data_IF_764619300778
#
_entry.id   IF_764619300778
#
_cell.length_a   1.000
_cell.length_b   1.000
_cell.length_c   1.000
_cell.angle_alpha   90.00
_cell.angle_beta   90.00
_cell.angle_gamma   90.00
#
_symmetry.space_group_name_H-M   'P 1'
#
loop_
_entity.id
_entity.type
_entity.pdbx_description
1 polymer ?
#
# COMPACT_ATOMS: atom_id res chain seq x y z
N UNK A 1 3.18 -6.66 -5.66
CA UNK A 1 2.13 -5.29 -6.48
C UNK A 1 2.44 -5.15 -7.40
N UNK A 2 0.61 -4.95 -7.85
CA UNK A 2 0.04 -4.81 -9.10
C UNK A 2 0.14 -3.47 -9.59
N UNK A 3 0.60 -2.90 -10.54
CA UNK A 3 0.51 -1.71 -11.67
C UNK A 3 0.13 -2.23 -12.98
N UNK A 4 -0.98 -1.18 -13.46
CA UNK A 4 -1.35 -1.80 -14.43
C UNK A 4 -0.83 -0.67 -15.80
N UNK A 5 -0.37 -0.93 -17.24
CA UNK A 5 -0.39 -0.13 -17.85
C UNK A 5 -1.19 0.95 -18.60
N UNK A 6 -2.74 0.55 -18.52
CA UNK A 6 -3.89 1.22 -18.72
C UNK A 6 -3.51 2.57 -17.70
N UNK A 7 -2.86 2.81 -16.56
CA UNK A 7 -2.82 3.82 -15.21
C UNK A 7 -1.79 4.30 -15.48
N UNK A 8 -0.74 3.34 -15.98
CA UNK A 8 0.73 4.23 -16.26
C UNK A 8 1.12 3.55 -16.97
N UNK A 9 1.48 4.70 -18.22
CA UNK A 9 1.97 3.97 -19.69
C UNK A 9 3.52 3.89 -19.86
N UNK A 10 4.11 4.74 -18.81
CA UNK A 10 5.47 4.56 -19.06
C UNK A 10 6.02 3.98 -18.21
N UNK A 11 7.13 3.15 -18.16
CA UNK A 11 8.01 2.01 -17.19
C UNK A 11 8.55 2.97 -15.93
N UNK A 12 8.88 4.31 -16.38
CA UNK A 12 9.38 5.24 -15.34
C UNK A 12 8.53 5.26 -13.86
N UNK A 13 6.96 5.71 -14.61
CA UNK A 13 6.27 6.16 -13.66
C UNK A 13 5.66 4.68 -13.18
N UNK A 14 5.65 3.79 -14.05
CA UNK A 14 5.22 2.41 -12.66
C UNK A 14 6.35 2.33 -12.09
N UNK A 15 7.64 2.49 -11.95
CA UNK A 15 8.46 1.97 -11.53
C UNK A 15 9.00 2.76 -10.07
N UNK A 16 8.28 4.20 -10.39
CA UNK A 16 8.33 5.52 -9.57
C UNK A 16 7.49 4.75 -8.30
N UNK A 17 6.07 4.58 -8.62
CA UNK A 17 5.14 4.17 -7.64
C UNK A 17 5.77 3.23 -6.94
N UNK A 18 6.13 1.68 -7.60
CA UNK A 18 6.46 0.59 -6.81
C UNK A 18 7.83 0.80 -6.13
N UNK A 19 8.46 1.97 -6.12
CA UNK A 19 9.46 2.15 -5.39
C UNK A 19 8.55 3.28 -4.15
N UNK A 20 8.12 4.11 -4.44
CA UNK A 20 6.84 4.74 -3.00
C UNK A 20 6.95 3.80 -2.04
N UNK A 21 5.89 3.25 -3.04
CA UNK A 21 5.01 2.14 -1.96
C UNK A 21 5.71 1.05 -1.36
N UNK A 22 7.10 0.79 -2.06
CA UNK A 22 7.72 -0.30 -0.77
C UNK A 22 8.40 0.37 0.06
N UNK A 23 9.15 1.97 -0.36
CA UNK A 23 9.03 3.06 0.85
C UNK A 23 8.40 2.69 1.89
N UNK A 24 7.03 3.32 1.55
CA UNK A 24 6.27 3.33 2.62
C UNK A 24 6.09 2.17 3.32
N UNK A 25 5.56 0.61 2.55
CA UNK A 25 5.63 -0.80 3.40
C UNK A 25 6.90 -0.72 4.07
N UNK A 26 7.90 -0.85 3.59
CA UNK A 26 9.44 -1.13 4.38
C UNK A 26 8.86 -0.38 5.54
N UNK A 27 8.61 1.02 5.97
CA UNK A 27 8.64 1.41 6.97
C UNK A 27 7.73 1.04 8.14
N UNK A 28 6.34 0.84 7.42
CA UNK A 28 5.33 0.18 8.13
C UNK A 28 5.38 -1.31 8.46
N UNK A 29 6.92 -2.27 8.12
CA UNK A 29 6.89 -3.53 8.05
C UNK A 29 6.98 -3.93 9.76
N UNK A 30 7.06 -2.68 10.40
CA UNK A 30 7.16 -3.19 12.06
C UNK A 30 5.98 -3.24 12.76
N UNK A 31 5.23 -2.36 12.46
CA UNK A 31 3.67 -2.26 12.50
C UNK A 31 2.69 -3.19 12.15
N UNK A 32 2.70 -3.74 10.61
CA UNK A 32 2.12 -4.87 9.94
C UNK A 32 1.73 -6.40 10.38
N UNK A 33 2.84 -6.40 11.26
CA UNK A 33 2.83 -8.12 11.52
C UNK A 33 3.07 -8.77 10.25
N UNK A 34 2.79 -9.94 10.44
CA UNK A 34 2.81 -11.04 9.41
C UNK A 34 1.65 -11.03 8.32
N UNK A 35 1.18 -10.16 8.22
CA UNK A 35 0.28 -9.70 6.78
C UNK A 35 0.53 -9.66 5.01
N UNK A 36 0.04 -10.41 4.62
CA UNK A 36 0.21 -10.13 3.56
C UNK A 36 -0.42 -8.80 2.52
N UNK A 37 0.11 -8.27 2.02
CA UNK A 37 -0.53 -7.15 1.17
C UNK A 37 -0.55 -6.81 -0.10
N UNK A 38 -1.61 -6.90 -0.86
CA UNK A 38 -1.49 -6.80 -2.66
C UNK A 38 -2.27 -5.41 -2.91
N UNK A 39 -0.87 -4.10 -2.71
CA UNK A 39 -1.22 -2.83 -3.50
C UNK A 39 -1.98 -2.48 -4.61
N UNK A 40 -3.20 -2.05 -5.46
CA UNK A 40 -3.30 -2.15 -6.63
C UNK A 40 -3.49 0.05 -6.76
N UNK A 41 -2.82 0.56 -7.49
CA UNK A 41 -3.43 2.18 -7.93
C UNK A 41 -4.38 2.19 -8.40
N UNK A 42 -5.13 3.19 -8.13
CA UNK A 42 -6.74 3.08 -8.54
C UNK A 42 -6.44 5.01 -10.10
N UNK A 43 -5.29 5.74 -9.66
CA UNK A 43 -5.04 6.79 -10.35
C UNK A 43 -3.38 6.75 -10.75
N UNK A 44 -3.27 7.24 -12.05
CA UNK A 44 -1.69 7.46 -12.40
C UNK A 44 -1.51 8.74 -10.84
N UNK A 45 0.11 8.41 -10.91
CA UNK A 45 0.65 9.07 -9.85
C UNK A 45 2.28 9.85 -10.43
N UNK A 46 2.06 11.03 -10.30
CA UNK A 46 3.55 12.12 -10.56
C UNK A 46 4.53 11.84 -9.23
N UNK A 47 5.19 12.61 -9.81
CA UNK A 47 6.35 13.17 -8.26
C UNK A 47 6.14 14.34 -7.72
N UNK A 48 4.59 14.87 -7.90
CA UNK A 48 3.96 15.98 -7.34
C UNK A 48 3.29 15.45 -6.07
N UNK A 49 2.81 14.31 -6.27
CA UNK A 49 1.56 13.80 -6.03
C UNK A 49 2.27 12.79 -4.85
N UNK A 50 3.55 12.54 -5.22
CA UNK A 50 3.88 11.24 -3.94
C UNK A 50 4.22 11.81 -2.55
N UNK A 51 4.66 12.79 -1.88
CA UNK A 51 3.72 13.01 -0.27
C UNK A 51 2.31 12.68 -0.11
N UNK A 52 1.66 12.95 -0.99
CA UNK A 52 0.11 12.77 -0.87
C UNK A 52 -0.03 11.24 -0.81
N UNK A 53 0.10 10.46 -2.01
CA UNK A 53 0.32 9.11 -1.75
C UNK A 53 1.12 8.65 -0.94
N UNK A 54 1.81 9.06 -0.28
CA UNK A 54 2.70 8.15 0.71
C UNK A 54 2.07 8.62 1.79
N UNK A 55 1.43 9.64 2.27
CA UNK A 55 0.06 9.54 3.61
C UNK A 55 -0.90 8.46 3.55
N UNK A 56 -1.73 9.19 1.60
CA UNK A 56 -2.39 8.07 2.10
C UNK A 56 -2.68 6.93 2.25
N UNK A 57 -1.32 6.22 1.27
CA UNK A 57 -0.89 4.64 1.64
C UNK A 57 -0.82 4.20 2.93
N UNK A 58 -0.18 4.97 3.87
CA UNK A 58 0.18 4.76 5.16
C UNK A 58 -1.15 4.77 5.92
N UNK A 59 -2.09 5.45 5.65
CA UNK A 59 -3.62 5.35 6.29
C UNK A 59 -4.41 4.46 6.12
N UNK A 60 -4.49 3.83 4.85
CA UNK A 60 -4.91 2.24 4.08
C UNK A 60 -4.09 1.40 4.89
N UNK A 61 -3.00 1.29 5.37
CA UNK A 61 -1.81 0.49 5.78
C UNK A 61 -2.49 0.31 7.13
N UNK A 62 -2.55 1.35 7.73
CA UNK A 62 -3.40 1.01 9.20
C UNK A 62 -4.54 1.16 8.82
N UNK A 63 -5.55 1.31 8.77
CA UNK A 63 -6.74 0.78 9.12
C UNK A 63 -7.15 -0.43 8.60
N UNK A 64 -6.46 -1.06 7.32
CA UNK A 64 -6.18 -2.57 6.98
C UNK A 64 -5.61 -3.40 8.01
N UNK A 65 -5.03 -3.23 8.70
CA UNK A 65 -4.46 -3.42 10.09
C UNK A 65 -4.99 -3.52 11.17
N UNK A 66 -5.90 -2.87 11.65
CA UNK A 66 -6.92 -2.52 12.37
C UNK A 66 -7.95 -3.77 12.13
N UNK A 67 -8.36 -3.28 11.10
CA UNK A 67 -9.78 -4.47 10.47
C UNK A 67 -9.56 -5.84 10.29
N UNK A 68 -8.09 -6.13 9.81
CA UNK A 68 -7.93 -7.76 9.84
C UNK A 68 -7.55 -8.15 11.36
N UNK A 69 -6.89 -7.27 12.35
CA UNK A 69 -6.87 -7.38 13.43
C UNK A 69 -7.68 -7.88 14.48
N UNK A 70 -8.96 -7.07 14.37
CA UNK A 70 -9.88 -7.70 14.89
C UNK A 70 -10.48 -8.81 14.52
N UNK A 71 -10.68 -9.00 12.86
CA UNK A 71 -11.10 -10.09 12.59
C UNK A 71 -10.31 -11.53 13.09
N UNK A 72 -9.76 -11.09 12.49
CA UNK A 72 -8.13 -12.45 13.42
C UNK A 72 -8.90 -12.54 14.98
N UNK A 73 -8.65 -11.78 15.53
CA UNK A 73 -9.33 -11.88 16.44
C UNK A 73 -10.67 -12.19 17.04
N UNK A 74 -11.66 -12.17 16.41
CA UNK A 74 -12.94 -12.39 16.73
C UNK A 74 -12.69 -14.09 15.57
N UNK A 75 -12.19 -14.49 14.99
CA UNK A 75 -11.94 -15.95 14.65
C UNK A 75 -11.32 -16.83 15.25
N UNK A 76 -10.29 -15.92 16.08
CA UNK A 76 -9.81 -17.06 17.05
C UNK A 76 -10.12 -17.40 18.34
N UNK A 77 -11.74 -16.88 18.87
CA UNK A 77 -12.25 -17.04 20.03
C UNK A 77 -13.51 -18.53 19.83
N UNK A 78 -13.39 -18.78 18.82
CA UNK A 78 -14.42 -19.70 18.40
C UNK A 78 -13.59 -21.20 18.20
#
# INVERSE_FOLDING_TARGET
>A
MVVSKRIMKTAVARNFYKRVARDVFRHARKDLGSLDFVIRPRAALGSADAPVARAELHGLLQKSFSLCHSRMAAAANR
#
